data_IF_434368449669
#
_entry.id   IF_434368449669
#
_cell.length_a   1.000
_cell.length_b   1.000
_cell.length_c   1.000
_cell.angle_alpha   90.00
_cell.angle_beta   90.00
_cell.angle_gamma   90.00
#
_symmetry.space_group_name_H-M   'P 1'
#
loop_
_entity.id
_entity.type
_entity.pdbx_description
1 polymer ?
#
# COMPACT_ATOMS: atom_id res chain seq x y z
N UNK A 1 0.29 -10.72 -1.38
CA UNK A 1 0.61 -8.90 -2.06
C UNK A 1 0.33 -10.03 -3.61
N UNK A 2 -0.01 -9.18 -4.48
CA UNK A 2 0.13 -9.41 -6.13
C UNK A 2 1.18 -9.04 -6.40
N UNK A 3 2.07 -8.24 -6.55
CA UNK A 3 3.88 -7.79 -6.93
C UNK A 3 4.69 -8.77 -6.26
N UNK A 4 4.42 -8.72 -4.89
CA UNK A 4 5.39 -9.52 -3.92
C UNK A 4 4.97 -11.53 -4.38
N UNK A 5 3.93 -12.04 -4.61
CA UNK A 5 3.79 -13.23 -5.16
C UNK A 5 4.23 -13.47 -6.47
N UNK A 6 4.07 -12.67 -7.48
CA UNK A 6 4.20 -12.82 -8.74
C UNK A 6 5.34 -12.31 -9.60
N UNK A 7 5.18 -10.44 -9.95
CA UNK A 7 6.49 -9.76 -9.80
C UNK A 7 7.48 -10.34 -9.30
N UNK A 8 7.84 -10.01 -8.44
CA UNK A 8 8.72 -9.59 -7.39
C UNK A 8 9.73 -11.37 -7.63
N UNK A 9 8.81 -12.29 -7.51
CA UNK A 9 8.91 -13.70 -7.65
C UNK A 9 9.67 -14.12 -8.85
N UNK A 10 8.70 -13.65 -10.50
CA UNK A 10 9.41 -13.68 -11.76
C UNK A 10 11.05 -12.77 -11.79
N UNK A 11 11.05 -11.77 -10.93
CA UNK A 11 12.16 -11.13 -11.01
C UNK A 11 13.57 -11.36 -10.50
N UNK A 12 13.56 -12.15 -9.24
CA UNK A 12 13.89 -13.22 -8.43
C UNK A 12 14.36 -14.31 -9.15
N UNK A 13 13.77 -15.20 -9.81
CA UNK A 13 13.61 -16.05 -10.70
C UNK A 13 14.73 -15.62 -11.96
N UNK A 14 15.01 -14.57 -12.35
CA UNK A 14 15.75 -13.59 -13.52
C UNK A 14 16.76 -13.19 -12.49
N UNK A 15 17.28 -13.46 -11.29
CA UNK A 15 18.79 -13.18 -10.35
C UNK A 15 18.75 -12.40 -9.99
N UNK A 16 17.41 -11.50 -9.71
CA UNK A 16 17.89 -10.02 -8.61
C UNK A 16 17.41 -10.49 -7.38
N UNK A 17 18.34 -9.92 -6.30
CA UNK A 17 18.07 -10.23 -5.23
C UNK A 17 16.87 -10.16 -4.27
N UNK A 18 16.41 -10.93 -3.58
CA UNK A 18 15.01 -11.00 -2.85
C UNK A 18 15.00 -9.41 -1.92
N UNK A 19 16.24 -9.76 -0.83
CA UNK A 19 16.12 -8.63 0.24
C UNK A 19 16.91 -7.68 -0.02
N UNK A 20 17.30 -7.29 -1.18
CA UNK A 20 18.03 -5.91 -1.55
C UNK A 20 17.65 -5.29 -2.82
N UNK A 21 18.58 -4.42 -2.94
CA UNK A 21 18.24 -3.32 -4.22
C UNK A 21 16.74 -2.99 -4.63
N UNK A 22 15.99 -2.64 -5.83
CA UNK A 22 14.27 -2.26 -5.89
C UNK A 22 13.35 -3.42 -5.29
N UNK A 23 13.69 -4.73 -5.09
CA UNK A 23 12.50 -5.67 -4.87
C UNK A 23 12.39 -5.88 -3.49
N UNK A 24 13.73 -5.26 -2.46
CA UNK A 24 14.01 -5.69 -1.11
C UNK A 24 13.55 -4.00 -0.54
N UNK A 25 13.25 -2.61 -1.47
CA UNK A 25 13.19 -1.53 -1.05
C UNK A 25 11.48 -1.59 -1.24
N UNK A 26 10.96 -2.20 -2.47
CA UNK A 26 9.66 -2.36 -2.49
C UNK A 26 8.79 -3.10 -1.15
N UNK A 27 9.70 -3.87 -1.00
CA UNK A 27 8.93 -5.00 0.33
C UNK A 27 9.24 -4.03 1.59
N UNK A 28 9.81 -3.57 1.82
CA UNK A 28 10.11 -2.96 2.47
C UNK A 28 9.10 -1.78 2.97
N UNK A 29 8.60 -0.88 2.21
CA UNK A 29 7.86 0.07 1.78
C UNK A 29 6.24 -0.67 2.27
N UNK A 30 6.08 -1.76 1.39
CA UNK A 30 5.10 -2.54 2.09
C UNK A 30 4.63 -3.17 3.18
N UNK A 31 6.19 -3.41 3.98
CA UNK A 31 5.68 -3.84 5.48
C UNK A 31 5.03 -2.10 5.96
N UNK A 32 5.88 -1.25 5.80
CA UNK A 32 5.54 0.26 6.26
C UNK A 32 4.07 0.51 6.16
N UNK A 33 3.59 0.30 4.96
CA UNK A 33 2.44 0.27 4.14
C UNK A 33 1.96 -0.25 5.00
N UNK A 34 1.32 -1.70 5.60
CA UNK A 34 0.80 -2.29 6.34
C UNK A 34 0.20 -1.94 7.44
N UNK A 35 1.11 -1.47 8.17
CA UNK A 35 2.07 -0.81 9.41
C UNK A 35 0.70 0.40 9.64
N UNK A 36 0.95 1.52 8.79
CA UNK A 36 0.29 2.29 8.21
C UNK A 36 -1.45 2.25 8.37
N UNK A 37 -1.72 1.10 7.37
CA UNK A 37 -3.31 0.51 7.24
C UNK A 37 -4.03 0.04 8.33
N UNK A 38 -2.90 -0.76 9.05
CA UNK A 38 -3.31 -1.10 10.49
C UNK A 38 -3.50 -0.40 11.72
N UNK A 39 -3.30 0.49 11.66
CA UNK A 39 -3.68 1.87 12.40
C UNK A 39 -4.82 2.76 12.12
N UNK A 40 -4.89 2.84 10.95
CA UNK A 40 -6.21 3.01 10.34
C UNK A 40 -7.54 2.29 10.73
N UNK A 41 -7.05 1.31 10.48
CA UNK A 41 -8.03 -0.05 10.67
C UNK A 41 -8.60 0.15 12.23
N UNK A 42 -7.69 0.17 12.99
CA UNK A 42 -7.91 0.70 14.34
C UNK A 42 -8.78 1.12 14.91
N UNK A 43 -8.70 2.39 14.24
CA UNK A 43 -9.19 4.02 14.74
C UNK A 43 -10.50 3.50 14.02
N UNK A 44 -10.82 2.94 12.89
CA UNK A 44 -12.11 2.73 12.12
C UNK A 44 -12.64 2.25 12.81
N UNK A 45 -12.08 0.67 13.72
CA UNK A 45 -13.06 -0.25 14.11
C UNK A 45 -13.29 0.63 15.68
N UNK A 46 -13.12 1.88 15.99
CA UNK A 46 -14.16 1.92 17.75
C UNK A 46 -14.94 2.78 17.20
N UNK A 47 -15.84 3.26 17.96
CA UNK A 47 -16.97 3.74 18.63
C UNK A 47 -17.54 5.03 18.76
N UNK A 48 -17.75 5.59 17.86
CA UNK A 48 -18.45 7.30 18.60
C UNK A 48 -17.53 8.43 17.52
N UNK A 49 -17.20 9.43 18.08
CA UNK A 49 -15.99 10.83 17.49
C UNK A 49 -14.79 9.89 17.84
N UNK A 50 -13.99 10.28 17.52
CA UNK A 50 -12.34 10.53 17.49
C UNK A 50 -11.81 10.80 18.44
N UNK A 51 -10.85 11.16 19.73
CA UNK A 51 -11.04 11.66 21.17
C UNK A 51 -9.49 12.00 20.58
N UNK A 52 -9.06 12.47 21.87
CA UNK A 52 -7.87 13.52 21.34
C UNK A 52 -6.71 12.58 20.64
N UNK A 53 -6.14 12.04 21.89
CA UNK A 53 -5.42 10.74 21.33
C UNK A 53 -5.63 9.92 19.99
N UNK A 54 -6.75 10.01 19.37
CA UNK A 54 -6.68 9.30 18.16
C UNK A 54 -6.51 10.04 17.02
N UNK A 55 -7.22 11.64 17.55
CA UNK A 55 -7.10 12.93 16.82
C UNK A 55 -5.68 12.92 16.13
N UNK A 56 -4.88 12.79 17.37
CA UNK A 56 -3.67 12.63 17.08
C UNK A 56 -3.02 11.68 15.98
N UNK A 57 -2.63 10.18 16.64
CA UNK A 57 -2.60 9.00 15.49
C UNK A 57 -3.03 8.97 14.28
N UNK A 58 -4.07 9.93 13.78
CA UNK A 58 -4.67 9.46 12.42
C UNK A 58 -3.79 10.67 11.85
N UNK A 59 -4.21 12.33 12.36
CA UNK A 59 -3.20 13.27 12.07
C UNK A 59 -1.87 12.66 11.70
N UNK A 60 -1.05 11.98 11.87
CA UNK A 60 0.33 11.40 11.75
C UNK A 60 0.44 9.89 11.21
N UNK A 61 -0.81 9.20 11.12
CA UNK A 61 -1.00 8.11 10.21
C UNK A 61 -1.45 8.52 8.87
N UNK A 62 -1.78 9.28 8.29
CA UNK A 62 -2.32 9.83 7.17
C UNK A 62 -1.46 10.51 6.47
N UNK A 63 -0.45 11.33 6.58
CA UNK A 63 0.40 11.85 5.48
C UNK A 63 1.74 11.43 5.57
N UNK A 64 1.82 10.43 6.73
CA UNK A 64 2.81 9.29 6.76
C UNK A 64 2.56 8.76 5.20
N UNK A 65 0.99 7.98 5.48
CA UNK A 65 0.83 6.64 4.38
C UNK A 65 0.40 7.26 2.90
N UNK A 66 0.29 8.48 3.20
CA UNK A 66 0.05 9.28 1.29
C UNK A 66 2.01 9.50 1.04
N UNK A 67 2.83 9.57 1.85
CA UNK A 67 4.06 10.31 1.54
C UNK A 67 4.74 8.87 0.81
N UNK A 68 4.51 8.15 1.86
CA UNK A 68 4.53 6.19 1.39
C UNK A 68 4.17 5.64 0.39
N UNK A 69 2.88 6.41 -0.27
CA UNK A 69 2.46 5.51 -1.69
C UNK A 69 3.05 6.45 -2.62
N UNK A 70 3.03 8.19 -2.17
CA UNK A 70 3.51 8.88 -4.10
C UNK A 70 4.92 7.97 -4.14
N UNK A 71 5.80 8.30 -3.02
CA UNK A 71 7.45 7.32 -3.16
C UNK A 71 7.48 6.33 -3.60
N UNK A 72 6.59 5.54 -3.01
CA UNK A 72 6.74 3.93 -3.49
C UNK A 72 6.01 3.75 -5.07
N UNK A 73 4.88 4.52 -5.80
CA UNK A 73 4.37 4.42 -7.27
C UNK A 73 5.35 5.34 -7.75
N UNK A 74 6.18 6.46 -7.05
CA UNK A 74 7.48 7.10 -8.29
C UNK A 74 8.57 5.98 -8.28
N UNK A 75 9.27 5.15 -7.22
CA UNK A 75 9.91 3.75 -7.76
C UNK A 75 9.18 2.82 -8.15
N UNK A 76 7.80 2.13 -8.33
CA UNK A 76 7.76 1.02 -9.26
C UNK A 76 7.54 1.92 -10.74
N UNK A 77 6.98 3.64 -10.72
CA UNK A 77 6.78 3.47 -12.51
C UNK A 77 8.55 3.76 -13.61
N UNK A 78 9.61 4.23 -11.90
CA UNK A 78 10.68 4.66 -12.63
C UNK A 78 12.00 3.81 -12.56
N UNK A 79 12.01 2.91 -11.37
CA UNK A 79 12.71 1.77 -11.33
C UNK A 79 12.17 0.21 -11.53
N UNK A 80 11.10 -0.05 -10.55
CA UNK A 80 10.86 -1.58 -10.77
C UNK A 80 10.09 -2.07 -11.97
N UNK A 81 9.43 -1.74 -12.35
CA UNK A 81 8.62 -2.12 -14.14
C UNK A 81 9.91 -1.61 -14.99
N UNK A 82 10.77 -0.64 -15.04
CA UNK A 82 11.70 -1.01 -16.34
C UNK A 82 12.46 -1.64 -15.92
N UNK A 83 12.96 -2.08 -14.91
CA UNK A 83 14.28 -3.28 -14.33
C UNK A 83 13.43 -4.58 -14.83
N UNK A 84 11.78 -4.74 -14.64
CA UNK A 84 11.22 -5.95 -14.86
C UNK A 84 10.93 -6.46 -16.21
N UNK A 85 10.58 -5.27 -16.87
CA UNK A 85 11.19 -5.54 -18.61
C UNK A 85 12.14 -5.76 -19.03
N UNK A 86 12.90 -5.51 -18.51
CA UNK A 86 14.77 -5.76 -19.28
C UNK A 86 14.95 -7.44 -18.73
N UNK A 87 14.55 -7.80 -17.40
CA UNK A 87 14.75 -8.85 -17.14
C UNK A 87 14.44 -10.55 -17.04
N UNK A 88 12.63 -9.94 -16.95
CA UNK A 88 11.76 -10.83 -16.74
C UNK A 88 11.60 -11.30 -18.66
N UNK A 89 11.48 -10.13 -19.31
CA UNK A 89 10.91 -10.57 -20.94
C UNK A 89 9.42 -10.72 -20.86
N UNK A 90 8.98 -9.90 -22.45
CA UNK A 90 8.01 -9.43 -22.94
C UNK A 90 6.85 -10.07 -21.89
N UNK A 91 7.24 -12.01 -23.35
CA UNK A 91 6.18 -12.85 -22.58
C UNK A 91 5.46 -13.24 -21.42
N UNK A 92 6.55 -13.59 -20.56
CA UNK A 92 6.39 -13.71 -18.85
C UNK A 92 5.61 -12.46 -17.99
N UNK A 93 6.18 -11.27 -18.64
CA UNK A 93 5.36 -10.33 -18.06
C UNK A 93 3.97 -10.08 -18.65
N UNK A 94 3.44 -10.21 -19.86
CA UNK A 94 2.37 -10.75 -20.04
C UNK A 94 1.76 -11.76 -19.35
N UNK A 95 2.24 -12.49 -19.88
CA UNK A 95 1.71 -13.88 -18.76
C UNK A 95 1.26 -13.65 -16.94
N UNK A 96 2.02 -12.70 -16.44
CA UNK A 96 1.91 -12.54 -15.08
C UNK A 96 0.57 -11.20 -15.29
N UNK A 97 -0.09 -10.22 -15.97
CA UNK A 97 -0.88 -9.45 -16.22
C UNK A 97 -2.55 -10.35 -16.52
N UNK A 98 -2.38 -11.32 -16.76
CA UNK A 98 -3.46 -12.32 -17.37
C UNK A 98 -3.60 -13.21 -15.86
N UNK A 99 -2.67 -13.33 -14.83
CA UNK A 99 -2.91 -13.97 -13.40
C UNK A 99 -3.59 -13.28 -12.18
N UNK A 100 -3.05 -11.66 -12.40
CA UNK A 100 -3.32 -10.59 -11.52
C UNK A 100 -4.90 -9.59 -12.20
N UNK A 101 -5.93 -10.17 -11.90
CA UNK A 101 -7.06 -9.90 -11.77
C UNK A 101 -7.34 -8.40 -10.84
N UNK A 102 -7.42 -7.31 -11.50
CA UNK A 102 -7.61 -6.02 -10.70
C UNK A 102 -8.21 -6.29 -9.38
N UNK A 103 -7.55 -5.73 -8.23
CA UNK A 103 -8.32 -5.98 -6.69
C UNK A 103 -8.89 -5.25 -6.45
N UNK A 104 -9.96 -5.04 -7.06
CA UNK A 104 -11.02 -4.51 -6.70
C UNK A 104 -12.11 -4.09 -5.31
N UNK A 105 -11.85 -5.69 -4.55
CA UNK A 105 -11.91 -5.86 -3.00
C UNK A 105 -11.05 -5.16 -2.33
N UNK A 106 -9.67 -5.11 -2.67
CA UNK A 106 -9.18 -4.44 -1.72
C UNK A 106 -9.05 -2.97 -1.88
N UNK A 107 -9.17 -2.30 -2.68
CA UNK A 107 -9.56 -0.74 -3.84
C UNK A 107 -11.42 -0.88 -2.41
N UNK A 108 -12.32 -1.22 -2.93
CA UNK A 108 -13.52 -1.34 -1.94
C UNK A 108 -13.20 -1.11 -0.41
N UNK A 109 -12.91 -1.81 0.12
CA UNK A 109 -12.32 -1.99 1.80
C UNK A 109 -11.43 -0.72 1.99
N UNK A 110 -10.11 -0.25 1.52
CA UNK A 110 -9.37 1.06 1.99
C UNK A 110 -10.88 2.11 1.52
N UNK A 111 -11.66 2.60 0.34
CA UNK A 111 -12.39 3.43 0.46
C UNK A 111 -13.36 3.60 1.73
N UNK A 112 -14.15 1.92 2.08
CA UNK A 112 -14.76 1.91 3.11
C UNK A 112 -13.99 2.59 4.63
N UNK A 113 -12.80 2.03 4.99
CA UNK A 113 -11.97 2.51 5.89
C UNK A 113 -11.59 3.94 6.08
N UNK A 114 -12.05 4.69 4.33
CA UNK A 114 -11.62 6.00 4.02
C UNK A 114 -12.72 6.84 4.84
N UNK A 115 -14.23 6.20 4.26
CA UNK A 115 -14.90 7.30 4.75
C UNK A 115 -15.36 7.20 6.61
N UNK A 116 -15.27 5.93 6.65
CA UNK A 116 -15.46 5.42 8.48
C UNK A 116 -14.86 6.23 9.00
N UNK A 117 -13.37 6.48 8.91
CA UNK A 117 -12.52 7.65 9.53
C UNK A 117 -12.82 8.94 9.39
N UNK A 118 -13.45 9.35 7.84
CA UNK A 118 -14.12 10.63 7.57
C UNK A 118 -15.29 11.01 8.34
N UNK A 119 -15.90 10.21 8.68
CA UNK A 119 -17.27 10.68 9.43
C UNK A 119 -16.97 10.66 10.72
N UNK A 120 -16.35 9.81 11.47
CA UNK A 120 -15.72 9.90 12.94
C UNK A 120 -14.73 10.76 13.50
N UNK A 121 -13.94 11.64 12.27
CA UNK A 121 -13.24 12.61 12.10
C UNK A 121 -14.80 14.19 11.95
N UNK A 122 -15.17 13.95 11.07
CA UNK A 122 -16.38 15.10 11.40
C UNK A 122 -17.22 15.32 12.65
N UNK A 123 -17.88 14.11 13.09
CA UNK A 123 -18.07 13.74 14.00
C UNK A 123 -17.49 14.66 15.62
N UNK A 124 -16.14 13.68 15.46
CA UNK A 124 -15.24 14.99 16.87
C UNK A 124 -15.70 16.40 16.39
N UNK A 125 -15.38 17.06 15.22
CA UNK A 125 -14.96 18.20 15.11
C UNK A 125 -16.79 19.29 16.01
N UNK A 126 -17.50 18.35 15.23
CA UNK A 126 -18.76 19.29 15.66
C UNK A 126 -19.12 18.87 17.35
N UNK A 127 -18.24 18.01 18.03
CA UNK A 127 -18.83 17.71 19.72
C UNK A 127 -17.58 18.53 20.23
N UNK A 128 -16.88 19.33 19.62
CA UNK A 128 -15.56 20.68 20.21
C UNK A 128 -16.31 21.50 20.33
#
# INVERSE_FOLDING_TARGET
HKEEDHLFEAMIRAGLPRDAGPIGCMRHDHDVGRGHVAVLADLAAGRGPLVGPDLVALARAVPAYVRLLVDHIHKENNVLYPMAEQVVGADDLAALDLVVPADGDAARRLEALGDTLADRYTAARIAS
#
